data_IF_798558202260
#
_entry.id   IF_798558202260
#
_cell.length_a   1.000
_cell.length_b   1.000
_cell.length_c   1.000
_cell.angle_alpha   90.00
_cell.angle_beta   90.00
_cell.angle_gamma   90.00
#
_symmetry.space_group_name_H-M   'P 1'
#
loop_
_entity.id
_entity.type
_entity.pdbx_description
1 polymer ?
#
# COMPACT_ATOMS: atom_id res chain seq x y z
N UNK A 1 -19.65 12.60 -7.18
CA UNK A 1 -19.13 12.78 -5.43
C UNK A 1 -17.59 12.93 -5.94
N UNK A 2 -17.08 13.64 -5.34
CA UNK A 2 -15.63 14.14 -5.23
C UNK A 2 -15.08 13.35 -4.22
N UNK A 3 -13.54 13.26 -4.42
CA UNK A 3 -12.63 12.72 -3.30
C UNK A 3 -11.53 13.61 -3.40
N UNK A 4 -10.92 13.07 -2.02
CA UNK A 4 -9.73 13.69 -1.28
C UNK A 4 -8.48 13.00 -1.75
N UNK A 5 -7.60 13.62 -2.13
CA UNK A 5 -6.55 13.15 -2.64
C UNK A 5 -5.41 12.37 -2.27
N UNK A 6 -5.37 11.11 -2.15
CA UNK A 6 -4.51 9.98 -1.60
C UNK A 6 -4.13 8.71 -2.15
N UNK A 7 -3.28 7.93 -1.22
CA UNK A 7 -2.83 6.69 -2.80
C UNK A 7 -3.86 5.99 -2.35
N UNK A 8 -4.64 5.81 -1.65
CA UNK A 8 -6.19 4.66 -1.57
C UNK A 8 -7.24 5.33 -2.50
N UNK A 9 -7.40 6.44 -3.09
CA UNK A 9 -7.97 7.02 -4.41
C UNK A 9 -7.01 6.96 -5.76
N UNK A 10 -6.47 6.83 -5.79
CA UNK A 10 -5.35 6.51 -6.95
C UNK A 10 -5.13 5.01 -7.52
N UNK A 11 -4.85 3.83 -6.24
CA UNK A 11 -4.95 2.35 -6.54
C UNK A 11 -5.87 2.00 -7.05
N UNK A 12 -7.53 2.26 -6.35
CA UNK A 12 -8.76 1.80 -7.31
C UNK A 12 -9.00 2.42 -8.68
N UNK A 13 -8.09 3.65 -9.35
CA UNK A 13 -7.97 3.92 -10.75
C UNK A 13 -7.66 2.53 -11.44
N UNK A 14 -6.31 2.44 -10.94
CA UNK A 14 -5.24 1.59 -11.52
C UNK A 14 -5.94 0.03 -11.68
N UNK A 15 -6.74 -0.34 -10.67
CA UNK A 15 -7.44 -1.27 -10.37
C UNK A 15 -8.17 -1.94 -11.61
N UNK A 16 -9.34 -0.67 -11.22
CA UNK A 16 -10.44 -1.21 -11.89
C UNK A 16 -10.30 -0.83 -13.65
N UNK A 17 -9.49 0.58 -14.34
CA UNK A 17 -8.58 0.07 -15.45
C UNK A 17 -8.10 -1.54 -16.01
N UNK A 18 -7.23 -1.56 -15.06
CA UNK A 18 -6.75 -3.13 -15.39
C UNK A 18 -7.68 -4.09 -15.71
N UNK A 19 -8.34 -3.95 -14.69
CA UNK A 19 -9.46 -4.96 -14.59
C UNK A 19 -10.50 -5.31 -15.89
N UNK A 20 -10.53 -3.78 -16.47
CA UNK A 20 -11.87 -3.78 -17.93
C UNK A 20 -10.30 -4.29 -18.99
N UNK A 21 -9.12 -3.77 -19.05
CA UNK A 21 -8.46 -3.88 -19.72
C UNK A 21 -8.20 -5.74 -19.90
N UNK A 22 -7.88 -6.13 -19.13
CA UNK A 22 -7.95 -8.33 -19.08
C UNK A 22 -9.50 -8.02 -19.39
N UNK A 23 -10.29 -8.04 -18.94
CA UNK A 23 -11.82 -8.00 -19.35
C UNK A 23 -12.17 -8.18 -21.00
N UNK A 24 -11.60 -6.75 -21.97
CA UNK A 24 -12.28 -6.66 -22.74
C UNK A 24 -10.98 -7.02 -24.25
N UNK A 25 -9.79 -7.30 -23.59
CA UNK A 25 -8.51 -7.45 -24.15
C UNK A 25 -8.36 -6.03 -25.31
N UNK A 26 -8.79 -5.17 -24.95
CA UNK A 26 -8.35 -3.81 -25.60
C UNK A 26 -6.95 -3.05 -25.42
N UNK A 27 -6.36 -3.45 -26.39
CA UNK A 27 -4.53 -3.33 -26.15
C UNK A 27 -4.01 -1.72 -26.42
N UNK A 28 -5.77 -1.04 -26.19
CA UNK A 28 -5.10 0.58 -26.07
C UNK A 28 -5.28 0.81 -24.31
N UNK A 29 -5.26 0.17 -23.31
CA UNK A 29 -5.52 0.33 -21.96
C UNK A 29 -4.37 0.73 -21.28
N UNK A 30 -3.56 0.17 -21.23
CA UNK A 30 -2.01 -0.34 -21.28
C UNK A 30 -1.72 1.14 -20.74
N UNK A 31 -1.81 1.90 -22.02
CA UNK A 31 -0.85 3.26 -21.66
C UNK A 31 -2.01 4.20 -21.03
N UNK A 32 -3.34 4.00 -21.00
CA UNK A 32 -3.90 4.91 -20.12
C UNK A 32 -3.39 4.71 -18.51
N UNK A 33 -3.41 3.47 -17.88
CA UNK A 33 -3.21 2.96 -16.99
C UNK A 33 -1.43 3.92 -16.31
N UNK A 34 -0.64 3.79 -17.45
CA UNK A 34 0.40 4.25 -16.79
C UNK A 34 0.36 5.79 -16.18
N UNK A 35 -0.27 6.76 -16.68
CA UNK A 35 -0.55 7.78 -16.09
C UNK A 35 -0.93 7.68 -14.78
N UNK A 36 -1.90 6.80 -13.87
CA UNK A 36 -2.03 6.45 -12.57
C UNK A 36 -0.73 6.17 -12.34
N UNK A 37 0.32 5.07 -12.38
CA UNK A 37 1.15 4.70 -12.22
C UNK A 37 2.29 5.37 -11.70
N UNK A 38 2.94 6.80 -12.41
CA UNK A 38 3.45 7.54 -12.21
C UNK A 38 3.10 8.74 -11.25
N UNK A 39 2.00 8.47 -11.12
CA UNK A 39 1.27 9.37 -9.88
C UNK A 39 1.32 8.38 -8.66
N UNK A 40 0.78 6.73 -8.90
CA UNK A 40 1.44 6.49 -7.31
C UNK A 40 2.56 5.83 -7.24
N UNK A 41 3.91 6.33 -7.84
CA UNK A 41 5.48 6.31 -7.85
C UNK A 41 5.81 7.21 -6.83
N UNK A 42 4.83 8.66 -6.75
CA UNK A 42 5.19 9.40 -6.28
C UNK A 42 4.89 9.51 -4.40
N UNK A 43 4.02 8.75 -4.43
CA UNK A 43 3.55 7.92 -3.02
C UNK A 43 4.79 7.51 -2.22
N UNK A 44 5.50 6.51 -3.10
CA UNK A 44 6.57 5.40 -2.52
C UNK A 44 8.09 6.16 -2.06
N UNK A 45 8.60 5.48 -0.86
CA UNK A 45 9.48 5.87 -0.49
C UNK A 45 10.69 4.98 -1.48
N UNK A 46 12.04 5.22 -1.38
CA UNK A 46 13.71 4.67 -2.02
C UNK A 46 14.27 3.96 -0.80
N UNK A 47 13.80 4.61 0.26
CA UNK A 47 14.55 4.89 1.92
C UNK A 47 14.90 2.96 2.02
N UNK A 48 16.28 2.69 2.53
CA UNK A 48 16.80 1.62 2.93
C UNK A 48 16.19 0.85 4.12
N UNK A 49 14.83 0.83 4.00
CA UNK A 49 14.05 0.58 5.48
C UNK A 49 12.71 -0.17 4.92
N UNK A 50 12.10 -1.44 5.44
CA UNK A 50 11.03 -2.10 4.79
C UNK A 50 9.61 -1.24 5.59
N UNK A 51 10.17 0.03 6.13
CA UNK A 51 9.13 0.90 6.54
C UNK A 51 8.32 1.52 5.21
N UNK A 52 9.72 1.89 4.53
CA UNK A 52 9.78 3.21 3.71
C UNK A 52 9.96 2.56 2.34
N UNK A 53 10.63 1.48 1.94
CA UNK A 53 11.04 1.32 0.22
C UNK A 53 9.43 0.22 -0.09
N UNK A 54 9.28 1.27 -1.14
CA UNK A 54 8.30 0.89 -1.74
C UNK A 54 6.86 0.37 -0.62
N UNK A 55 6.71 2.04 0.14
CA UNK A 55 5.87 1.94 0.82
C UNK A 55 4.84 3.52 0.69
N UNK A 56 4.01 2.96 0.20
CA UNK A 56 2.78 4.89 0.66
C UNK A 56 3.09 5.36 1.63
N UNK A 57 3.24 7.14 1.53
CA UNK A 57 2.88 7.48 2.46
C UNK A 57 1.67 7.56 2.80
N UNK A 58 1.56 7.31 3.85
CA UNK A 58 0.28 7.71 4.82
C UNK A 58 -0.19 8.22 6.50
N UNK A 59 -0.86 9.03 6.67
CA UNK A 59 -0.28 9.30 7.85
C UNK A 59 -1.93 9.68 8.90
N UNK A 60 -2.93 9.00 8.60
CA UNK A 60 -3.41 9.41 10.04
C UNK A 60 -4.76 7.90 10.05
N UNK A 61 -4.26 7.01 9.33
CA UNK A 61 -5.45 5.57 9.49
C UNK A 61 -5.48 5.33 11.21
N UNK A 62 -3.82 5.67 12.07
CA UNK A 62 -3.81 5.21 13.38
C UNK A 62 -5.18 5.97 14.40
N UNK A 63 -5.12 7.10 13.80
CA UNK A 63 -6.24 8.20 14.53
C UNK A 63 -7.38 7.35 14.34
N UNK A 64 -8.06 6.36 13.28
CA UNK A 64 -9.19 5.84 12.69
C UNK A 64 -9.80 4.32 13.44
N UNK A 65 -8.56 3.69 13.24
CA UNK A 65 -8.38 2.40 13.43
C UNK A 65 -7.49 1.77 14.17
N UNK A 66 -6.53 2.51 15.13
CA UNK A 66 -5.40 2.34 15.92
C UNK A 66 -6.16 2.61 17.62
N UNK A 67 -5.36 1.65 18.48
CA UNK A 67 -5.95 2.12 20.22
C UNK A 67 -5.21 3.74 20.27
N UNK A 68 -4.38 3.82 20.20
CA UNK A 68 -3.41 4.57 20.29
C UNK A 68 -4.10 6.30 19.72
N UNK A 69 -4.84 6.29 18.89
CA UNK A 69 -5.88 7.68 18.44
C UNK A 69 -4.57 8.61 17.99
N UNK A 70 -3.46 8.02 17.39
CA UNK A 70 -2.76 9.31 16.88
C UNK A 70 -2.81 9.54 15.32
N UNK A 71 -2.54 11.01 14.86
CA UNK A 71 -2.54 11.47 13.49
C UNK A 71 -0.96 11.48 12.77
N UNK A 72 -0.55 10.65 12.81
CA UNK A 72 1.25 10.47 11.84
C UNK A 72 1.39 9.42 10.53
N UNK A 73 2.61 9.73 10.62
CA UNK A 73 2.88 8.91 9.82
C UNK A 73 3.34 7.41 10.23
N UNK A 74 2.03 6.75 9.29
CA UNK A 74 1.74 5.10 9.23
C UNK A 74 2.45 4.62 8.37
N UNK A 75 3.25 3.85 8.77
CA UNK A 75 4.82 3.35 7.67
C UNK A 75 5.20 2.29 8.27
N UNK A 76 5.14 0.71 7.79
CA UNK A 76 4.12 1.01 6.81
C UNK A 76 2.63 1.14 7.04
N UNK A 77 1.30 1.59 6.66
CA UNK A 77 0.14 1.07 6.94
C UNK A 77 -0.07 0.11 5.85
N UNK A 78 -0.89 -0.98 6.11
CA UNK A 78 -1.43 -2.24 5.34
C UNK A 78 -1.93 -1.47 4.08
N UNK A 79 -2.37 -0.87 3.39
CA UNK A 79 -2.93 0.11 2.34
C UNK A 79 -1.73 0.26 1.09
N UNK A 80 -0.32 0.27 1.82
CA UNK A 80 0.24 0.01 1.16
C UNK A 80 0.49 -1.01 -0.21
N UNK A 81 -0.42 -2.26 0.23
CA UNK A 81 -0.29 -3.42 -0.36
C UNK A 81 -0.98 -3.09 -1.56
N UNK A 82 -1.98 -2.19 -1.26
CA UNK A 82 -2.73 -1.76 -2.85
C UNK A 82 -1.75 -1.14 -4.14
N UNK A 83 -0.70 -0.63 -3.79
CA UNK A 83 0.28 -0.29 -4.53
C UNK A 83 0.97 -1.45 -5.56
N UNK A 84 1.46 -2.51 -4.45
CA UNK A 84 1.74 -4.14 -5.03
C UNK A 84 0.80 -4.56 -6.07
N UNK A 85 -0.32 -4.36 -5.60
CA UNK A 85 -1.33 -4.79 -6.17
C UNK A 85 -1.32 -3.89 -7.78
N UNK A 86 -1.42 -2.76 -7.81
CA UNK A 86 -1.47 -2.03 -8.82
C UNK A 86 -0.36 -1.98 -9.82
N UNK A 87 0.83 -2.61 -9.50
CA UNK A 87 1.97 -3.12 -9.51
C UNK A 87 2.08 -4.22 -10.63
N UNK A 88 1.38 -5.27 -9.60
CA UNK A 88 0.87 -7.02 -10.08
C UNK A 88 0.26 -7.05 -11.16
N UNK A 89 -0.67 -6.23 -11.40
CA UNK A 89 -2.79 -5.74 -12.22
C UNK A 89 -1.44 -5.31 -13.84
N UNK A 90 -0.70 -4.47 -13.52
CA UNK A 90 -0.12 -3.95 -14.38
C UNK A 90 0.56 -4.82 -15.43
N UNK A 91 1.34 -5.06 -14.58
CA UNK A 91 2.63 -6.76 -14.97
C UNK A 91 1.78 -7.74 -16.18
N UNK A 92 0.68 -8.13 -15.10
CA UNK A 92 -0.37 -8.61 -15.99
C UNK A 92 -0.67 -8.23 -17.98
N UNK A 93 -2.16 -7.43 -17.33
CA UNK A 93 -2.67 -6.67 -18.11
C UNK A 93 -1.24 -6.04 -19.70
N UNK A 94 0.13 -5.26 -19.06
CA UNK A 94 0.70 -5.31 -20.20
C UNK A 94 1.82 -6.14 -20.80
N UNK A 95 2.14 -7.74 -19.77
CA UNK A 95 3.07 -8.20 -19.75
C UNK A 95 4.29 -7.77 -19.76
N UNK A 96 4.70 -6.90 -19.04
CA UNK A 96 5.75 -5.88 -18.40
C UNK A 96 6.38 -6.52 -17.27
N UNK A 97 6.70 -7.93 -16.88
CA UNK A 97 7.01 -7.93 -15.80
C UNK A 97 8.40 -7.37 -15.17
N UNK A 98 8.98 -6.18 -15.37
CA UNK A 98 9.83 -5.49 -14.82
C UNK A 98 8.67 -4.29 -13.43
N UNK A 99 7.33 -4.63 -13.35
CA UNK A 99 6.82 -4.63 -11.96
C UNK A 99 6.76 -5.60 -11.26
N UNK A 100 6.87 -6.79 -11.78
CA UNK A 100 6.74 -7.72 -10.49
C UNK A 100 7.71 -7.32 -9.33
N UNK A 101 9.06 -7.20 -9.35
CA UNK A 101 9.78 -7.35 -8.47
C UNK A 101 9.67 -6.41 -7.55
N UNK A 102 8.71 -4.73 -8.23
CA UNK A 102 8.50 -3.37 -7.24
C UNK A 102 7.02 -4.05 -6.64
N UNK A 103 5.93 -4.94 -6.74
CA UNK A 103 5.15 -5.26 -5.94
C UNK A 103 5.50 -6.60 -5.04
N UNK A 104 6.24 -7.31 -5.28
CA UNK A 104 6.86 -8.43 -4.37
C UNK A 104 7.55 -7.72 -3.05
N UNK A 105 8.34 -6.30 -3.79
CA UNK A 105 9.13 -5.95 -2.56
C UNK A 105 8.41 -5.39 -1.54
N UNK A 106 6.92 -4.09 -1.83
CA UNK A 106 6.21 -3.31 -1.14
C UNK A 106 5.31 -4.30 -0.55
N UNK A 107 4.85 -5.79 -1.01
CA UNK A 107 4.06 -6.19 -0.14
C UNK A 107 4.66 -7.29 0.79
N UNK A 108 6.06 -7.64 0.25
CA UNK A 108 6.83 -8.36 1.61
C UNK A 108 7.23 -7.14 3.03
N UNK A 109 7.33 -5.86 2.28
CA UNK A 109 7.43 -4.89 3.63
C UNK A 109 6.23 -4.57 4.46
N UNK A 110 4.74 -4.73 3.64
CA UNK A 110 3.95 -4.85 4.66
C UNK A 110 3.63 -6.08 5.60
N UNK A 111 4.26 -7.21 5.00
CA UNK A 111 4.25 -8.05 6.32
C UNK A 111 4.74 -8.19 7.47
N UNK A 112 5.58 -6.51 7.59
CA UNK A 112 5.80 -6.34 8.74
C UNK A 112 5.06 -5.93 10.29
N UNK A 113 3.48 -6.00 9.73
CA UNK A 113 2.50 -5.63 10.70
C UNK A 113 1.90 -6.80 11.38
N UNK A 114 2.87 -8.26 11.22
CA UNK A 114 2.30 -9.42 11.38
C UNK A 114 3.26 -10.25 12.10
N UNK A 115 3.46 -10.64 13.57
CA UNK A 115 4.19 -10.79 14.32
C UNK A 115 4.13 -12.63 14.41
N UNK A 116 5.34 -12.89 15.17
CA UNK A 116 5.90 -14.79 15.40
C UNK A 116 4.59 -15.65 16.28
N UNK A 117 3.78 -14.66 17.20
CA UNK A 117 3.10 -15.16 17.89
C UNK A 117 1.66 -14.71 17.94
N UNK A 118 1.57 -15.10 16.57
CA UNK A 118 0.01 -14.54 15.31
C UNK A 118 -0.97 -13.71 15.54
N UNK A 119 -0.44 -12.80 16.34
CA UNK A 119 -0.72 -11.16 16.61
C UNK A 119 -0.36 -10.30 15.37
N UNK A 120 -1.09 -9.24 15.21
CA UNK A 120 -0.72 -8.04 14.39
C UNK A 120 -1.46 -6.45 14.47
N UNK A 121 -0.87 -5.75 13.92
CA UNK A 121 -1.17 -4.47 14.45
C UNK A 121 -1.82 -3.48 12.86
N UNK A 122 -2.76 -2.85 13.22
CA UNK A 122 -3.41 -1.65 12.01
C UNK A 122 -2.36 -0.93 11.59
N UNK A 123 -1.62 -0.70 12.52
CA UNK A 123 -0.22 0.36 12.09
C UNK A 123 1.12 0.51 12.66
N UNK A 124 1.97 0.95 12.15
CA UNK A 124 3.11 1.23 12.80
C UNK A 124 3.11 2.65 12.55
N UNK A 125 3.44 3.34 13.54
CA UNK A 125 3.35 4.63 14.12
C UNK A 125 5.32 5.22 13.47
N UNK A 126 5.49 5.71 12.84
CA UNK A 126 7.04 5.81 12.35
C UNK A 126 7.40 6.56 13.11
N UNK A 127 6.98 8.36 13.00
CA UNK A 127 8.11 9.27 13.56
C UNK A 127 8.19 9.02 14.91
N UNK A 128 9.30 9.56 15.24
CA UNK A 128 9.85 9.30 16.65
C UNK A 128 8.71 10.52 17.89
N UNK A 129 8.06 10.83 17.39
CA UNK A 129 7.27 12.04 17.85
C UNK A 129 6.12 12.64 17.30
N UNK A 130 4.89 12.04 17.62
CA UNK A 130 3.78 12.91 17.18
C UNK A 130 3.18 13.89 18.47
N UNK A 131 3.11 15.26 18.34
CA UNK A 131 2.43 16.21 19.43
C UNK A 131 3.04 16.21 20.44
N UNK A 132 4.26 15.89 20.88
CA UNK A 132 4.73 14.95 22.40
C UNK A 132 4.72 13.66 22.82
N UNK A 133 3.76 13.01 22.04
CA UNK A 133 3.49 11.64 22.30
C UNK A 133 4.33 10.86 21.33
N UNK A 134 4.83 9.54 21.87
CA UNK A 134 6.14 8.71 21.45
C UNK A 134 4.97 8.03 20.56
N UNK A 135 6.22 8.34 19.42
CA UNK A 135 5.76 7.26 18.34
C UNK A 135 6.69 5.87 18.41
N UNK A 136 7.41 5.59 16.99
CA UNK A 136 8.22 4.42 16.67
C UNK A 136 7.49 3.34 17.42
N UNK A 137 6.17 2.52 17.57
CA UNK A 137 5.34 1.55 17.75
C UNK A 137 4.43 0.99 16.86
N UNK A 138 4.51 -0.05 17.17
CA UNK A 138 3.25 -0.84 16.53
C UNK A 138 1.68 -1.00 17.13
N UNK A 139 0.67 -0.38 16.44
CA UNK A 139 -0.26 -0.04 17.60
C UNK A 139 -1.08 -1.09 17.76
N UNK A 140 -1.34 -1.45 19.20
CA UNK A 140 -1.95 -2.61 19.83
C UNK A 140 -3.37 -3.32 19.26
N UNK A 141 -3.94 -2.43 18.31
CA UNK A 141 -5.41 -3.32 17.59
C UNK A 141 -5.00 -3.70 16.32
N UNK A 142 -4.95 -5.28 16.45
CA UNK A 142 -4.95 -5.81 15.26
C UNK A 142 -6.85 -5.49 14.74
N UNK A 143 -6.93 -4.57 13.56
CA UNK A 143 -7.96 -4.48 13.69
C UNK A 143 -8.16 -4.75 11.72
N UNK A 144 -7.77 -4.08 10.64
CA UNK A 144 -7.76 -3.93 9.19
C UNK A 144 -6.71 -4.44 8.47
N UNK A 145 -5.40 -4.84 8.77
CA UNK A 145 -4.34 -5.02 8.79
C UNK A 145 -4.34 -6.24 7.18
N UNK A 146 -5.38 -7.10 7.88
CA UNK A 146 -5.40 -8.41 7.26
C UNK A 146 -5.24 -8.47 5.54
N UNK A 147 -5.85 -7.73 4.76
CA UNK A 147 -5.97 -6.90 3.43
C UNK A 147 -4.12 -7.21 3.02
N UNK A 148 -3.19 -6.81 3.83
CA UNK A 148 -2.32 -6.98 3.53
C UNK A 148 -1.57 -8.80 3.35
N UNK A 149 -2.39 -9.77 3.79
CA UNK A 149 -1.98 -11.18 3.60
C UNK A 149 -3.01 -11.44 2.54
N UNK A 150 -3.80 -11.25 2.13
CA UNK A 150 -4.65 -11.43 1.31
C UNK A 150 -4.19 -10.94 -0.10
N UNK A 151 -3.09 -9.73 0.06
CA UNK A 151 -2.62 -9.44 -1.32
C UNK A 151 -1.72 -10.24 -1.45
N UNK A 152 -0.26 -10.60 -0.21
CA UNK A 152 0.26 -11.24 -0.52
C UNK A 152 -0.07 -12.56 -0.72
N UNK A 153 -1.10 -13.52 -0.75
CA UNK A 153 -0.83 -14.75 -1.29
C UNK A 153 -1.38 -14.68 -2.72
N UNK A 154 -1.39 -13.62 -3.34
CA UNK A 154 -1.96 -13.36 -4.60
C UNK A 154 -0.74 -12.65 -5.61
N UNK A 155 0.29 -12.50 -4.72
CA UNK A 155 1.23 -11.76 -5.37
C UNK A 155 2.72 -12.71 -5.57
N UNK A 156 2.67 -13.04 -3.78
CA UNK A 156 3.70 -13.69 -3.34
C UNK A 156 3.84 -15.43 -3.79
#
# INVERSE_FOLDING_TARGET
>A
MECVFEQTIVTPAVAFICDMGMLTNDPTIPEKVQAHLKVLERFDGMQPDYRLNGIAIRHWDDYWFGKSMLRGDTLPHYWACLTARSWQDYAELSGDKSFLPRAQNAIRNCLCTFHEDNTASCAYMYPFSIDGARGEFYDEWANDQDFALYFALQIL
#
